data_IF_304219265618
#
_entry.id   IF_304219265618
#
_cell.length_a   1.000
_cell.length_b   1.000
_cell.length_c   1.000
_cell.angle_alpha   90.00
_cell.angle_beta   90.00
_cell.angle_gamma   90.00
#
_symmetry.space_group_name_H-M   'P 1'
#
loop_
_entity.id
_entity.type
_entity.pdbx_description
1 polymer ?
#
# COMPACT_ATOMS: atom_id res chain seq x y z
N UNK A 1 5.21 -39.45 -19.39
CA UNK A 1 5.82 -37.94 -19.89
C UNK A 1 6.42 -37.24 -19.37
N UNK A 2 7.75 -37.55 -19.13
CA UNK A 2 9.23 -36.72 -18.00
C UNK A 2 9.58 -35.45 -18.31
N UNK A 3 8.87 -34.55 -17.54
CA UNK A 3 9.70 -33.28 -17.45
C UNK A 3 11.05 -33.33 -16.76
N UNK A 4 12.23 -33.21 -17.33
CA UNK A 4 13.48 -33.25 -17.10
C UNK A 4 13.69 -31.67 -16.51
N UNK A 5 14.79 -31.42 -15.73
CA UNK A 5 15.36 -30.12 -15.55
C UNK A 5 15.30 -28.98 -16.28
N UNK A 6 14.47 -28.30 -15.48
CA UNK A 6 15.63 -26.80 -16.00
C UNK A 6 16.16 -26.31 -14.42
N UNK A 7 17.31 -26.76 -15.03
CA UNK A 7 18.71 -25.82 -13.47
C UNK A 7 19.16 -25.03 -15.18
N UNK A 8 18.79 -23.73 -14.63
CA UNK A 8 20.03 -22.57 -15.05
C UNK A 8 19.33 -21.38 -14.44
N UNK A 9 20.40 -21.26 -13.59
CA UNK A 9 20.77 -19.74 -12.08
C UNK A 9 21.25 -18.72 -13.50
N UNK A 10 20.64 -18.21 -13.75
CA UNK A 10 20.91 -16.71 -14.73
C UNK A 10 21.70 -16.22 -13.24
N UNK A 11 22.66 -15.88 -13.80
CA UNK A 11 23.87 -14.94 -12.85
C UNK A 11 23.14 -13.77 -13.54
N UNK A 12 22.79 -12.49 -12.15
CA UNK A 12 21.99 -11.10 -12.76
C UNK A 12 23.30 -10.17 -12.81
N UNK A 13 23.81 -9.63 -13.94
CA UNK A 13 25.13 -9.10 -13.82
C UNK A 13 24.62 -8.19 -12.58
N UNK A 14 25.63 -7.60 -12.06
CA UNK A 14 25.05 -6.61 -10.92
C UNK A 14 26.18 -5.33 -11.60
N UNK A 15 25.13 -4.77 -11.80
CA UNK A 15 24.66 -3.12 -12.88
C UNK A 15 24.64 -2.05 -11.22
N UNK A 16 25.48 -2.04 -10.61
CA UNK A 16 25.39 -0.96 -9.81
C UNK A 16 25.37 1.03 -10.62
N UNK A 17 24.48 1.17 -10.18
CA UNK A 17 24.26 2.62 -10.77
C UNK A 17 24.95 3.61 -9.81
N UNK A 18 26.16 3.89 -10.64
CA UNK A 18 26.91 4.90 -10.33
C UNK A 18 25.61 6.20 -10.70
N UNK A 19 25.21 6.74 -9.54
CA UNK A 19 24.65 8.18 -9.78
C UNK A 19 23.27 8.11 -9.30
N UNK A 20 23.03 7.94 -8.87
CA UNK A 20 21.42 7.77 -8.09
C UNK A 20 21.19 9.23 -7.86
N UNK A 21 20.87 10.31 -8.63
CA UNK A 21 20.66 11.48 -7.78
C UNK A 21 20.23 11.82 -6.32
N UNK A 22 20.94 12.04 -5.42
CA UNK A 22 20.59 12.32 -4.09
C UNK A 22 19.94 13.60 -4.05
N UNK A 23 18.61 13.17 -4.37
CA UNK A 23 16.99 14.11 -4.32
C UNK A 23 16.93 13.74 -2.57
N UNK A 24 17.77 14.06 -1.54
CA UNK A 24 17.94 15.58 -0.60
C UNK A 24 17.12 16.39 -0.66
N UNK A 25 16.10 16.39 -0.34
CA UNK A 25 15.11 17.44 0.06
C UNK A 25 15.81 18.71 0.67
N UNK A 26 16.41 19.65 -0.47
CA UNK A 26 17.44 20.53 1.13
C UNK A 26 16.16 21.08 1.60
N UNK A 27 17.10 21.19 3.08
CA UNK A 27 16.36 22.18 3.43
C UNK A 27 15.51 22.28 4.78
N UNK A 28 14.83 21.50 4.84
CA UNK A 28 13.82 21.75 6.60
C UNK A 28 14.66 20.90 7.44
N UNK A 29 15.33 21.50 8.11
CA UNK A 29 15.29 20.64 9.85
C UNK A 29 15.04 19.48 10.11
N UNK A 30 15.16 18.38 10.49
CA UNK A 30 14.34 17.28 11.30
C UNK A 30 13.46 18.24 12.10
N UNK A 31 12.32 18.29 12.63
CA UNK A 31 11.22 18.88 13.13
C UNK A 31 10.45 19.74 13.06
N UNK A 32 10.17 20.50 11.42
CA UNK A 32 9.46 21.83 10.99
C UNK A 32 8.76 20.92 10.14
N UNK A 33 8.70 19.63 10.14
CA UNK A 33 7.36 18.95 9.12
C UNK A 33 6.18 19.01 10.32
N UNK A 34 5.36 19.25 9.97
CA UNK A 34 3.84 18.96 10.22
C UNK A 34 3.47 17.57 10.91
N UNK A 35 3.94 16.61 10.52
CA UNK A 35 3.86 15.15 10.61
C UNK A 35 4.80 14.62 11.24
N UNK A 36 5.94 15.17 11.74
CA UNK A 36 7.74 14.58 12.12
C UNK A 36 7.35 14.10 13.31
N UNK A 37 8.00 12.69 13.13
CA UNK A 37 7.91 11.78 14.60
C UNK A 37 6.67 11.12 14.23
N UNK A 38 5.44 11.15 13.40
CA UNK A 38 4.13 9.87 13.09
C UNK A 38 4.91 9.01 12.37
N UNK A 39 4.50 8.00 13.29
CA UNK A 39 5.13 6.52 12.28
C UNK A 39 3.73 5.45 11.78
N UNK A 40 3.96 5.38 10.45
CA UNK A 40 2.90 4.73 9.72
C UNK A 40 3.15 3.54 9.14
N UNK A 41 2.30 2.57 9.57
CA UNK A 41 2.73 1.02 8.65
C UNK A 41 1.32 1.36 7.67
N UNK A 42 1.83 1.08 6.33
CA UNK A 42 0.64 1.32 5.44
C UNK A 42 1.02 -0.52 4.70
N UNK A 43 -0.53 -1.02 4.93
CA UNK A 43 -0.75 -2.46 4.58
C UNK A 43 -1.41 -2.17 3.53
N UNK A 44 -2.16 -0.82 2.98
CA UNK A 44 -2.83 -1.23 1.32
C UNK A 44 -2.40 -0.95 0.57
N UNK A 45 -3.24 -0.95 -0.22
CA UNK A 45 -2.79 -1.47 -1.70
C UNK A 45 -4.15 -0.83 -2.93
N UNK A 46 -3.80 -1.12 -3.91
CA UNK A 46 -3.72 -0.30 -5.15
C UNK A 46 -3.57 1.21 -5.15
N UNK A 47 -4.34 2.32 -4.96
CA UNK A 47 -5.08 3.75 -5.15
C UNK A 47 -5.01 4.55 -3.82
N UNK A 48 -6.77 3.97 -3.03
CA UNK A 48 -6.91 5.10 -1.93
C UNK A 48 -6.11 4.82 -0.63
N UNK A 49 -5.35 3.92 -0.23
CA UNK A 49 -5.32 3.94 1.13
C UNK A 49 -3.93 4.03 1.17
N UNK A 50 -2.88 3.52 -0.07
CA UNK A 50 -1.58 4.19 -0.53
C UNK A 50 -1.65 5.41 -1.17
N UNK A 51 -2.26 6.21 -1.34
CA UNK A 51 -2.52 7.78 -0.91
C UNK A 51 -2.71 8.29 0.02
N UNK A 52 -3.27 7.80 1.02
CA UNK A 52 -3.43 8.43 2.47
C UNK A 52 -1.62 8.19 2.78
N UNK A 53 -1.49 7.14 3.04
CA UNK A 53 0.37 7.04 3.31
C UNK A 53 1.19 7.96 2.83
N UNK A 54 0.92 7.85 1.27
CA UNK A 54 1.71 9.58 0.74
C UNK A 54 1.64 10.58 1.21
N UNK A 55 0.46 10.97 1.19
CA UNK A 55 -0.42 12.41 2.04
C UNK A 55 0.64 12.56 3.29
N UNK A 56 0.37 11.27 4.12
CA UNK A 56 1.28 11.47 5.33
C UNK A 56 2.56 11.52 5.19
N UNK A 57 3.39 10.59 4.13
CA UNK A 57 4.45 10.94 3.98
C UNK A 57 5.56 12.66 3.62
N UNK A 58 4.40 12.94 2.94
CA UNK A 58 4.86 14.49 2.07
C UNK A 58 4.43 15.39 3.23
N UNK A 59 3.84 14.89 4.47
CA UNK A 59 3.78 16.01 5.37
C UNK A 59 4.83 15.65 6.51
N UNK A 60 5.94 14.33 6.29
CA UNK A 60 6.97 14.25 7.26
C UNK A 60 6.77 12.84 8.08
N UNK A 61 5.57 12.76 7.98
CA UNK A 61 5.67 10.90 8.26
C UNK A 61 6.48 9.89 8.16
N UNK A 62 6.71 9.10 9.22
CA UNK A 62 7.65 7.85 8.39
C UNK A 62 6.69 6.93 7.87
N UNK A 63 6.24 6.37 6.65
CA UNK A 63 5.67 5.49 6.19
C UNK A 63 6.49 4.39 5.89
N UNK A 64 5.97 3.07 6.53
CA UNK A 64 6.72 1.74 5.99
C UNK A 64 5.53 0.89 5.43
N UNK A 65 5.68 0.94 4.37
CA UNK A 65 5.11 -0.26 3.65
C UNK A 65 5.34 -1.56 3.06
N UNK A 66 3.87 -2.20 3.72
CA UNK A 66 4.11 -4.05 3.20
C UNK A 66 3.81 -3.73 2.38
N UNK A 67 4.89 -4.88 1.73
CA UNK A 67 4.06 -5.71 0.42
C UNK A 67 5.11 -7.17 0.68
N UNK A 68 3.99 -8.01 -0.45
CA UNK A 68 4.76 -9.45 -0.33
C UNK A 68 5.20 -9.92 -1.70
N UNK A 69 6.67 -10.38 -1.59
CA UNK A 69 6.96 -10.91 -2.86
C UNK A 69 6.35 -11.67 -3.69
N UNK A 70 5.61 -12.96 -2.68
CA UNK A 70 4.77 -14.02 -2.96
C UNK A 70 3.58 -13.40 -3.93
N UNK A 71 3.03 -12.15 -3.35
CA UNK A 71 1.63 -11.70 -4.31
C UNK A 71 1.81 -10.13 -4.15
N UNK A 72 2.32 -10.28 -5.83
CA UNK A 72 2.49 -8.87 -6.57
C UNK A 72 1.26 -7.52 -6.19
N UNK A 73 1.65 -7.03 -5.77
CA UNK A 73 0.61 -5.43 -5.34
C UNK A 73 0.04 -5.06 -7.08
N UNK A 74 -1.45 -5.08 -7.00
CA UNK A 74 -2.12 -4.92 -7.91
C UNK A 74 -1.69 -3.67 -9.09
N UNK A 75 -1.61 -2.59 -7.99
CA UNK A 75 -0.93 -1.34 -9.12
C UNK A 75 0.30 -1.40 -9.62
N UNK A 76 1.12 -2.33 -8.86
CA UNK A 76 2.34 -3.13 -9.66
C UNK A 76 2.22 -3.51 -11.39
N UNK A 77 0.84 -3.82 -11.66
CA UNK A 77 0.77 -4.10 -12.90
C UNK A 77 -0.24 -3.22 -13.74
N UNK A 78 -0.69 -2.18 -13.23
CA UNK A 78 -0.85 -1.16 -13.85
C UNK A 78 -0.24 0.53 -14.42
N UNK A 79 -0.10 0.35 -15.57
CA UNK A 79 0.47 1.25 -16.00
C UNK A 79 0.37 2.92 -15.59
N UNK A 80 0.85 3.93 -16.27
CA UNK A 80 1.99 3.54 -17.36
C UNK A 80 2.73 3.10 -16.91
N UNK A 81 3.77 2.67 -17.96
CA UNK A 81 5.06 1.62 -18.38
C UNK A 81 6.17 2.52 -18.87
N UNK A 82 7.23 2.61 -18.57
CA UNK A 82 8.35 3.27 -19.54
C UNK A 82 8.28 2.10 -21.12
N UNK A 83 8.41 3.04 -21.79
CA UNK A 83 8.05 2.26 -23.29
C UNK A 83 7.41 1.55 -23.49
N UNK A 84 6.00 1.42 -22.74
CA UNK A 84 4.65 0.46 -23.04
C UNK A 84 5.12 -0.59 -22.83
N UNK A 85 5.81 -1.34 -21.64
CA UNK A 85 5.94 -2.72 -21.48
C UNK A 85 5.62 -2.72 -20.32
N UNK A 86 5.06 -3.69 -20.05
CA UNK A 86 4.87 -4.21 -18.47
C UNK A 86 5.98 -4.49 -17.60
N UNK A 87 6.27 -3.64 -16.85
CA UNK A 87 7.03 -4.12 -15.94
C UNK A 87 7.01 -3.48 -14.40
N UNK A 88 6.52 -4.90 -13.02
CA UNK A 88 6.15 -4.20 -12.00
C UNK A 88 6.92 -3.41 -11.19
N UNK A 89 8.08 -4.02 -11.64
CA UNK A 89 9.21 -2.52 -10.95
C UNK A 89 9.53 -1.31 -11.41
N UNK A 90 8.40 -1.19 -12.14
CA UNK A 90 8.16 0.55 -13.09
C UNK A 90 6.91 0.84 -13.32
N UNK A 91 6.08 0.76 -12.68
CA UNK A 91 4.46 0.82 -12.65
C UNK A 91 4.46 2.37 -12.18
N UNK A 92 4.17 3.39 -12.96
CA UNK A 92 4.55 4.93 -13.08
C UNK A 92 2.78 5.13 -11.79
N UNK A 93 1.89 4.19 -12.06
CA UNK A 93 0.79 4.58 -10.58
C UNK A 93 1.18 3.63 -9.25
N UNK A 94 2.12 2.58 -8.93
CA UNK A 94 2.55 2.09 -8.23
C UNK A 94 3.58 3.68 -7.31
N UNK A 95 4.74 3.68 -8.24
CA UNK A 95 5.65 4.58 -8.11
C UNK A 95 4.89 6.25 -7.28
N UNK A 96 3.58 6.76 -7.86
CA UNK A 96 3.05 7.79 -7.84
C UNK A 96 2.28 7.46 -6.61
N UNK A 97 1.65 6.31 -6.17
CA UNK A 97 1.01 5.95 -4.86
C UNK A 97 1.59 5.62 -3.99
N UNK A 98 3.29 5.64 -3.90
CA UNK A 98 4.25 5.11 -2.93
C UNK A 98 5.53 5.79 -2.96
N UNK A 99 5.49 7.18 -3.60
CA UNK A 99 6.42 8.04 -3.35
C UNK A 99 6.55 8.86 -2.14
N UNK A 100 7.99 8.48 -1.29
CA UNK A 100 8.19 8.79 -0.01
C UNK A 100 8.03 7.85 1.55
N UNK A 101 7.80 6.71 0.81
CA UNK A 101 7.30 5.30 1.69
C UNK A 101 8.80 4.69 1.90
N UNK A 102 8.81 3.84 2.88
CA UNK A 102 9.93 2.68 2.80
C UNK A 102 9.41 1.42 2.61
N UNK A 103 10.12 0.80 1.95
CA UNK A 103 9.69 -0.58 1.60
C UNK A 103 10.03 -1.63 2.55
N UNK A 104 9.24 -2.35 3.28
CA UNK A 104 9.15 -4.07 3.91
C UNK A 104 8.61 -5.10 3.23
N UNK A 105 9.30 -6.02 3.08
CA UNK A 105 8.49 -7.66 2.26
C UNK A 105 8.31 -8.11 3.36
N UNK A 106 7.11 -8.67 3.32
CA UNK A 106 6.53 -9.49 4.63
C UNK A 106 4.99 -10.48 3.81
N UNK A 107 5.02 -11.82 4.35
CA UNK A 107 3.84 -12.88 3.30
C UNK A 107 2.88 -12.57 4.93
N UNK A 108 1.86 -12.05 4.76
CA UNK A 108 1.12 -12.13 5.71
C UNK A 108 0.10 -12.92 5.60
N UNK A 109 0.00 -13.75 4.66
CA UNK A 109 -0.36 -15.26 4.84
C UNK A 109 0.19 -16.19 5.67
N UNK A 110 1.33 -16.13 6.51
CA UNK A 110 1.73 -16.39 7.06
C UNK A 110 2.00 -16.14 8.36
N UNK A 111 1.56 -16.66 9.65
CA UNK A 111 1.65 -16.36 10.82
C UNK A 111 3.06 -15.70 11.60
N UNK A 112 4.24 -15.84 11.09
CA UNK A 112 5.18 -15.10 11.38
C UNK A 112 5.37 -13.54 10.71
N UNK A 113 4.98 -13.53 9.36
CA UNK A 113 4.47 -12.36 8.97
C UNK A 113 3.51 -11.48 9.71
N UNK A 114 2.64 -12.25 9.89
CA UNK A 114 1.25 -10.98 11.16
C UNK A 114 2.20 -11.00 12.39
N UNK A 115 2.62 -11.74 13.18
CA UNK A 115 4.13 -11.30 13.85
C UNK A 115 4.58 -10.52 13.96
N UNK A 116 4.95 -10.22 12.84
CA UNK A 116 6.24 -8.88 13.19
C UNK A 116 5.21 -7.62 12.39
N UNK A 117 3.88 -7.85 12.37
CA UNK A 117 3.12 -6.48 11.98
C UNK A 117 2.69 -6.51 13.45
N UNK A 118 2.31 -7.08 14.01
CA UNK A 118 2.30 -7.09 15.77
C UNK A 118 3.18 -6.16 16.43
N UNK A 119 4.56 -6.93 16.20
CA UNK A 119 5.34 -6.56 17.31
C UNK A 119 5.88 -4.55 16.45
N UNK A 120 5.85 -4.71 15.09
CA UNK A 120 5.79 -3.35 14.96
C UNK A 120 4.84 -2.37 15.47
N UNK A 121 3.45 -2.45 15.22
CA UNK A 121 2.79 -2.21 16.15
C UNK A 121 2.32 -1.71 17.72
N UNK A 122 3.04 -2.55 18.51
CA UNK A 122 3.29 -3.03 19.78
C UNK A 122 4.25 -1.77 19.82
N UNK A 123 5.36 -1.37 19.17
CA UNK A 123 6.49 -1.17 19.22
C UNK A 123 7.18 0.23 18.69
N UNK A 124 6.20 0.48 17.85
CA UNK A 124 7.06 1.80 16.75
C UNK A 124 5.63 2.34 16.20
N UNK A 125 4.37 1.49 15.49
CA UNK A 125 3.30 2.21 14.77
C UNK A 125 2.99 3.03 15.13
N UNK A 126 2.02 4.09 15.14
CA UNK A 126 1.05 5.24 15.65
C UNK A 126 -0.10 4.69 14.91
N UNK A 127 0.08 4.90 13.81
CA UNK A 127 -1.22 4.52 12.72
C UNK A 127 -0.86 2.96 12.24
N UNK A 128 -1.96 2.67 11.47
CA UNK A 128 -1.93 1.36 11.03
C UNK A 128 -3.13 1.51 9.77
N UNK A 129 -2.92 1.67 8.04
CA UNK A 129 -3.31 1.87 6.90
C UNK A 129 -3.84 0.58 6.25
N UNK A 130 -5.04 0.24 5.88
CA UNK A 130 -5.36 -0.95 5.15
C UNK A 130 -6.36 -0.50 4.43
N UNK A 131 -6.52 -1.13 3.16
CA UNK A 131 -7.41 -1.35 2.37
C UNK A 131 -7.83 -2.60 1.77
N UNK A 132 -8.19 -3.69 2.89
CA UNK A 132 -8.52 -5.06 2.48
C UNK A 132 -9.93 -5.19 2.45
N UNK A 133 -10.90 -5.99 2.04
CA UNK A 133 -11.70 -7.05 2.42
C UNK A 133 -12.36 -6.81 3.57
N UNK A 134 -13.87 -5.85 4.33
CA UNK A 134 -13.56 -6.08 5.58
C UNK A 134 -13.90 -7.20 5.98
N UNK A 135 -13.57 -7.17 7.37
CA UNK A 135 -13.22 -8.76 8.38
C UNK A 135 -11.41 -9.15 8.10
N UNK A 136 -11.01 -9.09 7.30
CA UNK A 136 -9.83 -9.74 6.47
C UNK A 136 -8.84 -9.29 7.62
N UNK A 137 -8.70 -7.79 7.98
CA UNK A 137 -7.55 -7.65 8.94
C UNK A 137 -8.04 -8.30 10.41
N UNK A 138 -8.82 -8.72 10.65
CA UNK A 138 -9.83 -9.33 11.90
C UNK A 138 -9.61 -10.48 11.69
N UNK A 139 -10.03 -11.75 10.75
CA UNK A 139 -9.65 -13.02 10.39
C UNK A 139 -8.19 -13.21 10.37
N UNK A 140 -7.18 -12.55 10.26
CA UNK A 140 -5.78 -12.40 10.38
C UNK A 140 -5.04 -12.06 11.72
N UNK A 141 -6.21 -11.65 12.65
CA UNK A 141 -5.78 -11.59 13.85
C UNK A 141 -5.04 -9.94 13.98
N UNK A 142 -5.19 -9.24 13.24
CA UNK A 142 -4.78 -7.44 12.83
C UNK A 142 -5.43 -6.76 13.09
N UNK A 143 -7.35 -7.01 13.42
CA UNK A 143 -8.17 -5.88 13.44
C UNK A 143 -7.98 -5.03 14.51
N UNK A 144 -8.81 -4.04 14.72
CA UNK A 144 -8.71 -3.18 15.48
C UNK A 144 -8.54 -3.23 16.85
N UNK A 145 -9.65 -4.60 17.30
CA UNK A 145 -9.92 -4.94 18.43
C UNK A 145 -8.52 -5.88 18.79
N UNK A 146 -7.86 -6.02 17.60
CA UNK A 146 -6.46 -7.08 18.32
C UNK A 146 -5.12 -6.54 18.56
N UNK A 147 -5.22 -4.87 17.72
CA UNK A 147 -4.19 -4.63 17.72
C UNK A 147 -4.29 -3.48 19.11
N UNK A 148 -5.51 -2.82 19.26
CA UNK A 148 -5.77 -1.30 20.09
C UNK A 148 -5.11 -1.86 21.45
N UNK A 149 -5.31 -3.28 21.75
CA UNK A 149 -4.54 -3.56 23.63
C UNK A 149 -3.04 -3.64 23.14
N UNK A 150 -2.21 -3.77 22.23
CA UNK A 150 -1.00 -3.53 22.16
C UNK A 150 -0.17 -2.27 22.46
N UNK A 151 -0.76 -1.32 21.59
CA UNK A 151 -0.86 0.27 21.57
C UNK A 151 -1.40 0.94 21.55
N UNK A 152 -1.98 1.57 23.02
CA UNK A 152 -3.08 2.48 23.75
C UNK A 152 -2.57 4.05 22.70
N UNK A 153 -3.89 4.14 22.33
CA UNK A 153 -3.83 5.34 21.35
C UNK A 153 -3.11 5.07 20.05
N UNK A 154 -3.21 3.74 19.12
CA UNK A 154 -3.34 3.54 17.98
C UNK A 154 -4.35 4.02 17.07
N UNK A 155 -4.29 4.68 16.22
CA UNK A 155 -4.73 4.88 15.02
C UNK A 155 -5.03 3.52 14.07
N UNK A 156 -6.32 3.22 13.40
CA UNK A 156 -6.35 2.58 12.34
C UNK A 156 -6.96 3.24 11.22
N UNK A 157 -6.83 2.75 10.08
CA UNK A 157 -7.34 3.40 8.78
C UNK A 157 -7.66 2.43 7.76
N UNK A 158 -9.15 2.37 7.68
CA UNK A 158 -9.76 1.24 6.97
C UNK A 158 -10.28 2.11 5.60
N UNK A 159 -9.49 1.72 4.27
CA UNK A 159 -10.28 2.30 3.41
C UNK A 159 -10.75 1.11 2.20
N UNK A 160 -12.06 0.96 2.84
CA UNK A 160 -12.73 -0.09 1.72
C UNK A 160 -13.76 1.06 1.12
N UNK A 161 -13.94 0.40 0.00
CA UNK A 161 -15.44 1.20 -1.28
C UNK A 161 -16.30 1.35 -0.17
N UNK A 162 -17.38 0.90 -0.12
CA UNK A 162 -18.66 1.05 0.97
C UNK A 162 -18.00 0.99 2.30
N UNK A 163 -17.30 1.11 3.16
CA UNK A 163 -17.33 1.47 4.38
C UNK A 163 -16.50 -0.42 4.91
N UNK A 164 -16.22 -0.49 6.28
CA UNK A 164 -16.31 -1.73 7.28
C UNK A 164 -17.67 -2.45 7.63
N UNK A 165 -18.79 -1.36 7.25
CA UNK A 165 -20.04 -2.33 8.14
C UNK A 165 -21.35 -1.40 7.33
N UNK A 166 -22.16 -1.66 7.18
CA UNK A 166 -23.71 -1.68 6.57
C UNK A 166 -23.83 -2.35 5.80
N UNK A 167 -24.97 -2.01 5.17
CA UNK A 167 -25.60 -3.54 3.88
C UNK A 167 -24.82 -3.39 2.63
N UNK A 168 -24.01 -2.38 3.00
CA UNK A 168 -23.31 -2.83 1.59
C UNK A 168 -21.68 -3.01 1.56
N UNK A 169 -21.43 -3.20 2.82
CA UNK A 169 -19.53 -3.43 3.27
C UNK A 169 -19.44 -4.45 2.14
N UNK A 170 -20.03 -5.77 1.96
CA UNK A 170 -19.58 -6.80 1.08
C UNK A 170 -19.20 -6.65 -0.15
N UNK A 171 -19.80 -5.74 -1.30
CA UNK A 171 -19.22 -5.13 -1.93
C UNK A 171 -18.12 -4.63 -2.32
N UNK A 172 -17.47 -5.34 -3.64
CA UNK A 172 -16.44 -4.91 -4.09
C UNK A 172 -16.01 -4.61 -5.29
N UNK A 173 -15.47 -3.39 -5.23
CA UNK A 173 -15.09 -2.72 -6.87
C UNK A 173 -14.29 -1.90 -6.59
N UNK A 174 -13.70 -0.89 -7.49
CA UNK A 174 -13.40 0.13 -7.66
C UNK A 174 -13.64 1.61 -7.59
N UNK A 175 -13.05 2.42 -7.88
CA UNK A 175 -13.68 4.08 -7.96
C UNK A 175 -15.02 4.12 -8.77
N UNK A 176 -14.84 3.44 -9.95
CA UNK A 176 -15.86 3.65 -10.91
C UNK A 176 -17.35 3.49 -10.02
N UNK A 177 -17.26 2.17 -9.61
CA UNK A 177 -18.73 1.62 -8.55
C UNK A 177 -19.03 2.81 -7.66
N UNK A 178 -17.81 3.11 -6.91
CA UNK A 178 -17.92 4.64 -6.08
C UNK A 178 -18.78 5.71 -6.26
N UNK A 179 -17.91 6.37 -7.47
CA UNK A 179 -18.45 7.16 -8.15
C UNK A 179 -19.64 7.28 -9.21
N UNK A 180 -20.24 5.84 -9.45
CA UNK A 180 -21.62 5.27 -9.73
C UNK A 180 -23.15 5.57 -8.59
N UNK A 181 -22.36 5.33 -7.47
CA UNK A 181 -23.50 5.12 -6.44
C UNK A 181 -23.75 6.50 -5.56
N UNK A 182 -22.49 7.21 -5.76
CA UNK A 182 -22.10 8.44 -5.39
C UNK A 182 -22.83 9.11 -6.39
N UNK A 183 -23.27 8.88 -7.18
CA UNK A 183 -24.24 9.89 -8.48
C UNK A 183 -23.28 10.29 -9.31
N UNK A 184 -22.18 10.70 -9.02
CA UNK A 184 -20.94 11.19 -10.08
C UNK A 184 -20.79 10.97 -11.36
N UNK A 185 -21.20 10.11 -11.91
CA UNK A 185 -21.52 9.45 -13.25
C UNK A 185 -22.49 10.31 -14.33
N UNK A 186 -23.77 10.83 -13.18
CA UNK A 186 -24.74 11.82 -13.82
C UNK A 186 -24.02 12.59 -14.22
N UNK A 187 -23.14 13.68 -13.79
CA UNK A 187 -22.52 14.85 -13.95
C UNK A 187 -21.59 14.77 -14.40
N UNK A 188 -20.83 14.11 -15.20
CA UNK A 188 -19.47 13.77 -15.66
C UNK A 188 -20.04 14.49 -16.87
N UNK A 189 -19.17 15.19 -17.70
CA UNK A 189 -19.04 15.37 -19.35
C UNK A 189 -18.52 14.52 -20.17
N UNK A 190 -18.87 14.24 -21.11
CA UNK A 190 -18.49 13.29 -22.14
C UNK A 190 -18.43 11.55 -22.07
N UNK A 191 -19.21 11.60 -21.45
CA UNK A 191 -20.23 10.18 -21.19
C UNK A 191 -20.68 9.76 -22.75
N UNK A 192 -19.99 9.13 -23.72
CA UNK A 192 -20.93 8.34 -24.95
C UNK A 192 -22.03 7.91 -24.15
N UNK A 193 -23.46 8.52 -25.21
CA UNK A 193 -24.71 7.82 -24.96
C UNK A 193 -24.78 6.88 -25.98
N UNK A 194 -24.48 5.43 -25.45
CA UNK A 194 -25.14 3.83 -25.50
C UNK A 194 -26.49 4.00 -25.51
#
# INVERSE_FOLDING_TARGET
MTFSNIDTAAEIPANTPTGAPTNTPSGTPAGTQPLGGLRVLDLAWVVAGPLVGRALADFGATVVRVESSLRVETARLMGPFPGGTLNPQQSGLFENCNAGKLGLSLDLSRAEGRAVVRDLVRDWADVVVESFSPGQMADWGLGYADLSPLKPGLLMLSTSLMGQTGPWSSFAGFGNLGAAVAGYQGIEIGRAHV
#
